data_IF_575240521868
#
_entry.id   IF_575240521868
#
_cell.length_a   1.000
_cell.length_b   1.000
_cell.length_c   1.000
_cell.angle_alpha   90.00
_cell.angle_beta   90.00
_cell.angle_gamma   90.00
#
_symmetry.space_group_name_H-M   'P 1'
#
loop_
_entity.id
_entity.type
_entity.pdbx_description
1 polymer ?
#
# COMPACT_ATOMS: atom_id res chain seq x y z
N UNK A 1 61.70 62.28 39.74
CA UNK A 1 62.39 61.08 38.77
C UNK A 1 61.29 60.24 38.77
N UNK A 2 60.67 60.39 37.76
CA UNK A 2 58.87 59.68 37.34
C UNK A 2 59.35 58.58 36.13
N UNK A 3 59.08 57.94 36.61
CA UNK A 3 58.61 56.36 35.71
C UNK A 3 57.37 56.24 34.72
N UNK A 4 57.10 56.56 33.38
CA UNK A 4 56.22 55.73 32.64
C UNK A 4 56.06 54.62 32.15
N UNK A 5 55.14 54.00 32.31
CA UNK A 5 54.94 52.77 31.64
C UNK A 5 54.27 52.95 30.44
N UNK A 6 54.49 52.06 29.82
CA UNK A 6 54.14 51.77 28.42
C UNK A 6 52.87 51.35 28.14
N UNK A 7 52.04 51.99 27.50
CA UNK A 7 50.44 51.30 27.15
C UNK A 7 50.48 50.62 26.00
N UNK A 8 50.08 49.10 26.44
CA UNK A 8 50.06 48.49 25.43
C UNK A 8 48.78 48.36 24.71
N UNK A 9 48.57 49.01 23.00
CA UNK A 9 47.22 48.68 22.48
C UNK A 9 47.30 46.83 22.24
N UNK A 10 46.10 46.32 22.23
CA UNK A 10 45.60 45.56 21.55
C UNK A 10 45.44 44.99 20.18
N UNK A 11 45.95 44.81 19.65
CA UNK A 11 45.95 44.44 17.81
C UNK A 11 44.72 43.56 17.27
N UNK A 12 44.65 44.09 16.27
CA UNK A 12 43.06 44.04 15.79
C UNK A 12 43.01 42.90 14.78
N UNK A 13 44.37 42.15 15.37
CA UNK A 13 44.29 40.73 14.07
C UNK A 13 43.57 39.66 14.67
N UNK A 14 43.61 39.41 15.91
CA UNK A 14 42.90 38.22 16.34
C UNK A 14 41.13 38.12 16.17
N UNK A 15 40.38 38.74 15.98
CA UNK A 15 39.46 39.13 15.59
C UNK A 15 38.31 38.79 14.28
N UNK A 16 39.42 38.70 13.61
CA UNK A 16 39.28 38.48 11.78
C UNK A 16 39.39 36.74 11.81
N UNK A 17 40.18 36.61 12.58
CA UNK A 17 40.44 35.19 11.80
C UNK A 17 39.42 34.08 13.04
N UNK A 18 38.60 34.86 13.92
CA UNK A 18 37.94 33.89 14.49
C UNK A 18 36.43 33.56 14.00
N UNK A 19 36.15 34.93 13.67
CA UNK A 19 35.12 35.01 12.53
C UNK A 19 34.77 34.50 11.12
N UNK A 20 36.11 34.18 10.19
CA UNK A 20 36.27 33.33 8.92
C UNK A 20 36.19 32.16 9.37
N UNK A 21 36.63 31.71 10.76
CA UNK A 21 36.67 29.74 10.87
C UNK A 21 34.97 29.62 11.58
N UNK A 22 34.07 30.77 12.23
CA UNK A 22 32.52 30.09 12.32
C UNK A 22 31.78 30.41 10.96
N UNK A 23 32.27 31.13 10.08
CA UNK A 23 31.33 31.41 8.83
C UNK A 23 31.64 30.08 7.66
N UNK A 24 32.68 29.24 7.64
CA UNK A 24 33.13 27.68 6.92
C UNK A 24 32.63 26.39 7.77
N UNK A 25 31.93 26.74 9.11
CA UNK A 25 31.31 25.46 9.59
C UNK A 25 29.43 25.47 9.50
N UNK A 26 29.37 26.70 8.57
CA UNK A 26 27.95 26.88 8.34
C UNK A 26 27.62 26.34 7.07
N UNK A 27 28.59 25.89 5.95
CA UNK A 27 28.50 25.86 4.68
C UNK A 27 28.82 24.10 4.58
N UNK A 28 28.96 23.28 5.15
CA UNK A 28 28.35 21.74 5.15
C UNK A 28 26.71 21.66 5.25
N UNK A 29 26.58 22.08 3.94
CA UNK A 29 24.91 21.53 3.20
C UNK A 29 25.34 19.91 3.18
N UNK A 30 24.57 19.30 3.89
CA UNK A 30 23.95 18.07 3.56
C UNK A 30 23.81 17.49 2.05
N UNK A 31 24.98 17.29 1.51
CA UNK A 31 25.20 16.54 0.24
C UNK A 31 23.90 15.42 0.41
N UNK A 32 22.60 15.66 -0.54
CA UNK A 32 21.65 15.11 -0.80
C UNK A 32 22.32 13.87 -1.25
N UNK A 33 22.79 13.14 -0.77
CA UNK A 33 23.55 11.84 -1.99
C UNK A 33 22.63 11.60 -2.67
N UNK A 34 22.37 11.57 -3.92
CA UNK A 34 21.91 10.56 -5.09
C UNK A 34 21.48 9.26 -4.92
N UNK A 35 20.53 8.86 -4.72
CA UNK A 35 20.29 7.51 -4.47
C UNK A 35 19.85 6.54 -5.66
N UNK A 36 20.83 5.45 -5.62
CA UNK A 36 20.60 4.46 -6.78
C UNK A 36 19.16 3.82 -6.82
N UNK A 37 18.25 3.86 -7.48
CA UNK A 37 16.97 3.06 -7.22
C UNK A 37 16.83 2.23 -8.79
N UNK A 38 16.54 1.22 -8.18
CA UNK A 38 16.35 0.36 -9.02
C UNK A 38 15.21 -0.61 -9.10
N UNK A 39 14.13 -0.20 -10.29
CA UNK A 39 13.24 -1.21 -10.35
C UNK A 39 13.45 -2.28 -10.94
N UNK A 40 12.22 -3.53 -10.44
CA UNK A 40 12.96 -4.50 -11.53
C UNK A 40 11.09 -5.49 -11.43
N UNK A 41 11.11 -6.00 -12.79
CA UNK A 41 9.77 -6.89 -12.63
C UNK A 41 10.31 -7.83 -13.71
N UNK A 42 9.12 -9.29 -13.91
CA UNK A 42 9.52 -10.04 -14.85
C UNK A 42 9.68 -9.39 -16.27
N UNK A 43 8.86 -8.55 -16.71
CA UNK A 43 8.77 -8.01 -17.81
C UNK A 43 9.01 -6.79 -18.03
N UNK A 44 8.99 -6.00 -18.96
CA UNK A 44 9.11 -4.74 -19.36
C UNK A 44 8.03 -4.03 -20.14
N UNK A 45 7.39 -3.63 -19.38
CA UNK A 45 5.72 -3.47 -20.46
C UNK A 45 5.72 -1.79 -20.76
N UNK A 46 4.80 -1.15 -21.34
CA UNK A 46 4.31 -0.01 -21.04
C UNK A 46 4.00 0.76 -20.07
N UNK A 47 3.31 0.12 -19.42
CA UNK A 47 2.72 0.79 -17.94
C UNK A 47 3.68 0.81 -16.81
N UNK A 48 4.69 -0.58 -16.97
CA UNK A 48 6.24 0.06 -16.38
C UNK A 48 7.12 0.82 -16.82
N UNK A 49 7.40 0.96 -17.80
CA UNK A 49 8.26 2.53 -18.28
C UNK A 49 7.42 3.54 -18.09
N UNK A 50 5.81 3.87 -18.17
CA UNK A 50 5.23 4.80 -17.75
C UNK A 50 4.93 5.45 -15.86
N UNK A 51 5.40 4.15 -15.04
CA UNK A 51 5.81 3.83 -13.88
C UNK A 51 7.17 4.32 -13.81
N UNK A 52 8.27 4.01 -14.16
CA UNK A 52 9.68 4.59 -13.93
C UNK A 52 9.86 5.80 -14.66
N UNK A 53 9.20 5.75 -15.78
CA UNK A 53 9.57 7.64 -16.34
C UNK A 53 8.78 8.73 -14.90
N UNK A 54 6.99 8.59 -14.73
CA UNK A 54 6.63 8.92 -13.27
C UNK A 54 7.64 9.50 -12.21
N UNK A 55 8.42 7.92 -11.48
CA UNK A 55 9.08 7.89 -10.52
C UNK A 55 10.49 9.12 -10.61
N UNK A 56 11.07 8.71 -11.86
CA UNK A 56 12.22 9.42 -12.72
C UNK A 56 11.88 11.03 -12.27
N UNK A 57 10.75 11.75 -12.67
CA UNK A 57 10.40 13.07 -13.03
C UNK A 57 10.00 13.30 -11.72
N UNK A 58 9.35 12.83 -10.45
CA UNK A 58 9.38 13.09 -9.17
C UNK A 58 10.78 13.11 -8.39
N UNK A 59 11.49 12.38 -8.48
CA UNK A 59 12.67 12.74 -8.14
C UNK A 59 13.89 12.74 -9.40
N UNK A 60 14.14 14.01 -9.48
CA UNK A 60 15.25 13.94 -10.48
C UNK A 60 16.79 14.75 -10.30
N UNK A 61 16.60 14.47 -8.95
CA UNK A 61 18.30 13.99 -8.40
C UNK A 61 18.86 12.69 -7.86
N UNK A 62 17.76 11.13 -8.11
CA UNK A 62 18.15 10.35 -7.58
C UNK A 62 18.01 9.33 -9.15
N UNK A 63 19.11 8.68 -9.58
CA UNK A 63 19.07 7.79 -10.46
C UNK A 63 18.24 6.35 -10.78
N UNK A 64 17.38 6.72 -11.26
CA UNK A 64 15.95 5.77 -11.38
C UNK A 64 16.29 5.54 -12.78
N UNK A 65 15.94 4.06 -11.86
CA UNK A 65 16.19 2.95 -13.61
C UNK A 65 15.40 1.44 -13.30
N UNK A 66 15.11 0.93 -14.88
CA UNK A 66 14.36 -0.08 -14.55
C UNK A 66 15.22 -1.45 -15.67
N UNK A 67 15.56 -2.60 -14.85
CA UNK A 67 16.36 -3.85 -15.00
C UNK A 67 15.25 -4.91 -15.01
N UNK A 68 14.90 -5.46 -16.37
CA UNK A 68 14.53 -6.93 -16.43
C UNK A 68 14.96 -7.80 -15.37
N UNK A 69 14.64 -8.58 -14.71
CA UNK A 69 14.70 -9.75 -13.69
C UNK A 69 15.70 -10.50 -14.24
N UNK A 70 15.27 -11.09 -15.28
CA UNK A 70 16.20 -11.77 -16.18
C UNK A 70 17.64 -11.54 -16.41
N UNK A 71 17.93 -10.11 -16.36
CA UNK A 71 19.02 -9.51 -16.62
C UNK A 71 20.15 -9.21 -14.87
N UNK A 72 19.27 -9.35 -14.21
CA UNK A 72 20.32 -9.20 -12.66
C UNK A 72 21.26 -10.38 -12.23
N UNK A 73 21.81 -9.97 -11.50
CA UNK A 73 22.67 -10.83 -10.73
C UNK A 73 21.86 -11.40 -9.51
N UNK A 74 22.52 -12.39 -9.38
CA UNK A 74 21.55 -12.57 -7.60
C UNK A 74 21.64 -12.09 -6.49
N UNK A 75 20.36 -11.56 -5.42
CA UNK A 75 20.33 -10.54 -4.79
C UNK A 75 21.57 -10.28 -4.39
N UNK A 76 22.53 -10.98 -3.49
CA UNK A 76 23.87 -10.60 -2.37
C UNK A 76 24.66 -10.25 -2.91
N UNK A 77 24.56 -10.42 -4.53
CA UNK A 77 25.93 -9.46 -5.28
C UNK A 77 25.24 -7.96 -5.70
N UNK A 78 24.27 -7.72 -5.44
CA UNK A 78 24.09 -6.09 -5.86
C UNK A 78 24.66 -5.73 -4.91
N UNK A 79 24.80 -4.21 -4.97
CA UNK A 79 25.42 -2.90 -4.13
C UNK A 79 24.50 -3.00 -3.09
N UNK A 80 25.12 -3.04 -1.76
CA UNK A 80 24.31 -2.77 -0.73
C UNK A 80 23.52 -1.15 -0.24
N UNK A 81 24.27 -0.40 -0.97
CA UNK A 81 23.24 1.23 -1.24
C UNK A 81 22.13 1.26 -1.99
N UNK A 82 22.21 0.26 -3.21
CA UNK A 82 21.04 0.33 -3.95
C UNK A 82 19.58 0.16 -2.88
N UNK A 83 18.88 1.09 -3.60
CA UNK A 83 17.37 1.08 -2.82
C UNK A 83 16.70 0.35 -4.31
N UNK A 84 15.69 -0.87 -3.81
CA UNK A 84 15.50 -1.87 -4.97
C UNK A 84 13.89 -1.65 -4.85
N UNK A 85 13.13 -1.33 -5.82
CA UNK A 85 11.46 -1.62 -5.75
C UNK A 85 11.42 -2.79 -6.59
N UNK A 86 10.30 -3.98 -6.17
CA UNK A 86 10.26 -5.07 -7.22
C UNK A 86 8.30 -4.62 -6.88
N UNK A 87 8.16 -5.02 -8.66
CA UNK A 87 6.98 -4.57 -9.29
C UNK A 87 5.79 -5.92 -9.22
N UNK A 88 6.38 -7.25 -9.21
CA UNK A 88 5.65 -8.29 -9.75
C UNK A 88 6.27 -9.33 -8.31
N UNK A 89 5.29 -10.68 -7.82
CA UNK A 89 5.68 -12.17 -7.22
C UNK A 89 6.89 -13.01 -7.98
N UNK A 90 7.50 -12.77 -9.42
CA UNK A 90 8.69 -13.22 -9.90
C UNK A 90 9.76 -12.58 -9.35
N UNK A 91 9.51 -11.09 -8.84
CA UNK A 91 11.41 -10.34 -8.51
C UNK A 91 10.91 -10.60 -6.98
N UNK A 92 10.00 -10.93 -6.53
CA UNK A 92 9.72 -10.98 -4.92
C UNK A 92 10.73 -12.69 -4.81
N UNK A 93 10.01 -13.24 -5.61
CA UNK A 93 10.26 -15.02 -5.65
C UNK A 93 12.10 -14.95 -5.52
N UNK A 94 12.07 -14.38 -6.68
CA UNK A 94 13.75 -14.20 -6.59
C UNK A 94 14.90 -13.41 -5.88
N UNK A 95 14.53 -12.28 -4.92
CA UNK A 95 15.01 -11.69 -4.40
C UNK A 95 14.59 -12.31 -2.54
N UNK A 96 13.38 -13.32 -2.82
CA UNK A 96 13.58 -14.47 -0.86
C UNK A 96 14.80 -15.23 -1.49
N UNK A 97 15.66 -15.85 -2.45
CA UNK A 97 16.90 -16.88 -2.88
C UNK A 97 17.81 -16.61 -1.87
N UNK A 98 17.80 -15.60 -1.35
CA UNK A 98 19.35 -15.09 -1.00
C UNK A 98 18.75 -14.34 0.39
N UNK A 99 19.04 -14.36 1.60
CA UNK A 99 18.43 -13.46 2.48
C UNK A 99 19.06 -11.66 2.86
N UNK A 100 20.21 -12.03 2.33
CA UNK A 100 21.18 -10.71 1.94
C UNK A 100 20.96 -9.89 0.50
N UNK A 101 20.91 -8.75 0.50
CA UNK A 101 21.02 -8.11 -0.73
C UNK A 101 20.25 -6.22 -0.13
N UNK A 102 20.38 -5.61 -1.38
CA UNK A 102 19.92 -4.43 -0.59
C UNK A 102 18.37 -4.08 -0.29
N UNK A 103 17.97 -2.78 0.18
CA UNK A 103 17.10 -2.44 0.33
C UNK A 103 16.15 -2.67 -0.06
N UNK A 104 14.71 -3.08 0.13
CA UNK A 104 13.77 -3.27 -1.00
C UNK A 104 12.30 -3.30 -0.46
N UNK A 105 11.96 -2.30 -1.59
CA UNK A 105 10.15 -2.28 -1.45
C UNK A 105 9.64 -3.29 -2.23
N UNK A 106 8.78 -3.83 -1.84
CA UNK A 106 8.19 -4.86 -2.63
C UNK A 106 6.43 -4.08 -2.91
N UNK A 107 6.55 -3.48 -3.93
CA UNK A 107 5.05 -2.81 -4.87
C UNK A 107 3.73 -3.60 -4.58
N UNK A 108 2.51 -3.01 -4.36
CA UNK A 108 1.49 -4.10 -4.98
C UNK A 108 1.64 -5.27 -4.48
N UNK A 109 1.79 -5.68 -3.74
CA UNK A 109 1.70 -6.99 -2.81
C UNK A 109 0.45 -7.27 -1.86
N UNK A 110 -0.42 -8.60 -1.83
CA UNK A 110 -1.20 -8.49 -1.03
C UNK A 110 -0.92 -9.26 0.11
N UNK A 111 -1.98 -9.31 1.32
CA UNK A 111 -1.37 -9.97 2.78
C UNK A 111 -1.32 -11.16 2.72
N UNK A 112 -2.35 -11.86 1.26
CA UNK A 112 -2.40 -13.16 1.17
C UNK A 112 -1.20 -13.94 0.47
N UNK A 113 -0.53 -13.03 -0.60
CA UNK A 113 0.39 -13.28 -1.29
C UNK A 113 2.19 -12.79 -0.14
N UNK A 114 2.31 -12.65 0.56
CA UNK A 114 3.20 -12.02 1.45
C UNK A 114 3.05 -13.11 2.00
N UNK A 115 1.85 -13.66 3.00
CA UNK A 115 1.73 -14.26 3.74
C UNK A 115 1.93 -15.97 2.76
N UNK A 116 1.63 -16.28 1.55
CA UNK A 116 1.89 -17.20 0.90
C UNK A 116 3.88 -17.47 0.62
N UNK A 117 4.38 -16.28 0.32
CA UNK A 117 5.46 -16.07 -0.03
C UNK A 117 6.16 -16.11 1.44
N UNK A 118 6.05 -15.45 2.24
CA UNK A 118 7.20 -15.26 3.53
C UNK A 118 6.88 -16.43 4.63
N UNK A 119 5.70 -17.00 4.52
CA UNK A 119 5.35 -17.83 5.98
C UNK A 119 5.40 -17.61 7.07
N UNK A 120 5.20 -16.09 6.91
CA UNK A 120 5.35 -15.17 8.87
C UNK A 120 7.24 -15.10 8.78
N UNK A 121 7.60 -14.90 8.04
CA UNK A 121 9.21 -14.81 8.55
C UNK A 121 9.88 -13.63 7.13
N UNK A 122 9.47 -12.70 7.59
CA UNK A 122 9.60 -11.52 7.02
C UNK A 122 11.16 -10.93 6.75
N UNK A 123 12.10 -10.93 5.97
CA UNK A 123 13.55 -10.94 5.58
C UNK A 123 13.54 -8.94 6.21
N UNK A 124 14.75 -8.83 7.25
CA UNK A 124 15.18 -7.16 7.76
C UNK A 124 15.17 -6.09 7.09
N UNK A 125 15.21 -6.29 5.76
CA UNK A 125 15.39 -5.35 4.42
C UNK A 125 14.44 -5.24 3.29
N UNK A 126 12.96 -6.10 3.84
CA UNK A 126 12.29 -6.21 2.92
C UNK A 126 11.02 -5.01 3.83
N UNK A 127 10.43 -4.32 2.55
CA UNK A 127 9.13 -3.74 3.26
C UNK A 127 8.18 -3.54 2.45
N UNK A 128 7.04 -4.06 2.86
CA UNK A 128 5.85 -4.56 1.73
C UNK A 128 4.99 -3.14 1.69
N UNK A 129 4.20 -2.64 0.67
CA UNK A 129 3.24 -1.77 0.57
C UNK A 129 1.93 -2.76 -0.27
N UNK A 130 0.91 -2.75 0.24
CA UNK A 130 -0.27 -3.75 0.49
C UNK A 130 -0.87 -2.92 -0.38
N UNK A 131 -1.18 -4.14 -1.47
CA UNK A 131 -2.35 -3.67 -2.72
C UNK A 131 -3.67 -3.54 -2.68
N UNK A 132 -4.38 -4.90 -1.41
CA UNK A 132 -5.40 -4.99 -0.72
C UNK A 132 -5.86 -3.94 0.30
N UNK A 133 -7.21 -3.49 -0.33
CA UNK A 133 -7.62 -2.55 1.04
C UNK A 133 -7.84 -2.51 2.25
N UNK A 134 -7.14 -1.69 3.31
CA UNK A 134 -7.21 -2.53 4.94
C UNK A 134 -8.91 -2.84 5.18
N UNK A 135 -8.83 -3.96 5.89
CA UNK A 135 -10.33 -4.78 5.72
C UNK A 135 -11.40 -3.09 6.59
N UNK A 136 -10.20 -2.47 7.76
CA UNK A 136 -11.20 -1.83 8.57
C UNK A 136 -11.42 -0.43 7.40
N UNK A 137 -11.05 0.27 6.52
CA UNK A 137 -11.04 0.83 5.46
C UNK A 137 -13.16 0.10 4.86
N UNK A 138 -12.69 -0.82 4.66
CA UNK A 138 -13.90 -1.47 3.57
C UNK A 138 -15.06 -1.55 4.82
N UNK A 139 -15.01 -2.31 5.76
CA UNK A 139 -16.41 -1.68 6.70
C UNK A 139 -16.70 -0.35 6.69
N UNK A 140 -15.59 1.06 7.14
CA UNK A 140 -16.18 2.15 6.96
C UNK A 140 -17.15 2.57 5.77
N UNK A 141 -16.28 1.68 4.70
CA UNK A 141 -16.95 2.24 3.29
C UNK A 141 -18.38 1.69 3.29
N UNK A 142 -18.61 0.26 3.74
CA UNK A 142 -20.18 -0.22 3.92
C UNK A 142 -20.84 0.19 4.48
N UNK A 143 -20.54 0.95 5.66
CA UNK A 143 -21.10 2.14 6.91
C UNK A 143 -21.30 3.56 6.49
N UNK A 144 -20.44 3.88 5.82
CA UNK A 144 -21.25 4.69 4.95
C UNK A 144 -21.90 4.99 3.70
N UNK A 145 -21.99 3.96 2.80
CA UNK A 145 -22.92 3.49 1.59
C UNK A 145 -24.04 2.91 2.11
N UNK A 146 -24.18 1.90 2.74
CA UNK A 146 -25.29 1.21 3.21
C UNK A 146 -25.50 1.08 4.56
N UNK A 147 -26.20 2.69 5.33
CA UNK A 147 -25.83 2.86 6.78
C UNK A 147 -27.14 1.94 7.64
N UNK A 148 -27.91 1.34 6.95
CA UNK A 148 -28.62 0.28 7.59
C UNK A 148 -28.30 -1.06 8.04
N UNK A 149 -27.24 -1.68 6.84
CA UNK A 149 -26.29 -2.37 7.27
C UNK A 149 -26.03 -2.87 8.55
N UNK A 150 -26.59 -4.45 9.06
CA UNK A 150 -25.40 -4.63 10.18
C UNK A 150 -24.70 -6.00 10.55
N UNK A 151 -25.17 -6.76 9.55
CA UNK A 151 -24.15 -8.29 9.06
C UNK A 151 -23.84 -8.12 7.77
N UNK A 152 -22.65 -8.24 7.57
CA UNK A 152 -21.30 -8.51 6.66
C UNK A 152 -21.24 -9.58 6.22
N UNK A 153 -21.51 -10.21 5.56
CA UNK A 153 -20.89 -11.60 4.86
C UNK A 153 -20.08 -11.73 4.43
N UNK A 154 -18.85 -12.71 4.54
CA UNK A 154 -17.56 -12.94 3.97
C UNK A 154 -17.03 -14.32 3.83
N UNK A 155 -17.02 -14.27 2.50
CA UNK A 155 -16.46 -15.79 2.09
C UNK A 155 -14.94 -16.28 2.26
N UNK A 156 -14.32 -17.35 2.75
CA UNK A 156 -12.77 -17.06 3.18
C UNK A 156 -12.76 -19.33 2.85
N UNK A 157 -11.14 -18.91 2.52
CA UNK A 157 -11.00 -20.55 2.69
C UNK A 157 -9.89 -20.42 3.17
N UNK A 158 -8.90 -21.52 3.41
CA UNK A 158 -7.75 -21.80 4.26
C UNK A 158 -6.40 -20.44 4.16
N UNK A 159 -6.34 -20.43 3.14
CA UNK A 159 -5.67 -19.40 2.67
C UNK A 159 -6.09 -17.82 3.65
N UNK A 160 -6.98 -17.77 3.43
CA UNK A 160 -7.70 -16.37 3.87
C UNK A 160 -7.95 -15.67 5.29
N UNK A 161 -8.17 -17.14 5.72
CA UNK A 161 -8.78 -17.83 7.31
C UNK A 161 -8.71 -17.05 8.38
N UNK A 162 -7.07 -16.34 7.95
CA UNK A 162 -6.57 -15.75 8.90
C UNK A 162 -6.66 -14.05 8.90
N UNK A 163 -7.53 -13.66 8.20
CA UNK A 163 -8.05 -12.54 7.90
C UNK A 163 -9.10 -12.15 8.56
N UNK A 164 -9.60 -12.97 9.59
CA UNK A 164 -11.12 -13.14 9.86
C UNK A 164 -10.77 -12.45 10.99
N UNK A 165 -10.02 -12.93 12.38
CA UNK A 165 -9.77 -12.06 13.08
C UNK A 165 -9.28 -10.57 13.39
N UNK A 166 -8.86 -9.85 12.38
CA UNK A 166 -8.36 -8.47 12.28
C UNK A 166 -10.11 -8.26 11.55
N UNK A 167 -10.91 -8.34 10.64
CA UNK A 167 -11.92 -7.86 10.10
C UNK A 167 -13.05 -8.02 11.33
N UNK A 168 -13.94 -9.17 12.03
CA UNK A 168 -14.10 -9.21 13.55
C UNK A 168 -13.69 -7.75 14.33
N UNK A 169 -12.35 -7.65 14.97
CA UNK A 169 -11.98 -6.27 15.73
C UNK A 169 -12.17 -5.18 15.33
N UNK A 170 -12.10 -5.07 13.50
CA UNK A 170 -12.48 -3.86 12.68
C UNK A 170 -14.03 -3.79 12.79
N UNK A 171 -14.97 -4.48 12.91
CA UNK A 171 -16.12 -4.79 13.00
C UNK A 171 -16.96 -4.04 14.10
N UNK A 172 -16.38 -4.36 15.08
CA UNK A 172 -16.90 -4.36 16.43
C UNK A 172 -17.44 -2.64 16.69
N UNK A 173 -16.42 -1.77 16.32
CA UNK A 173 -16.54 -0.38 16.62
C UNK A 173 -17.51 0.34 15.37
N UNK A 174 -17.62 0.11 14.46
CA UNK A 174 -18.88 -0.12 13.57
C UNK A 174 -20.04 -0.48 13.90
N UNK A 175 -20.50 -1.31 14.90
CA UNK A 175 -21.72 -2.07 15.42
C UNK A 175 -21.88 -3.14 13.95
N UNK A 176 -21.02 -3.78 13.30
CA UNK A 176 -21.33 -4.84 12.58
C UNK A 176 -21.03 -6.05 12.98
N UNK A 177 -21.95 -7.11 12.52
CA UNK A 177 -21.69 -8.44 12.81
C UNK A 177 -20.91 -9.10 11.75
N UNK A 178 -19.89 -9.58 11.48
CA UNK A 178 -19.36 -10.36 10.82
C UNK A 178 -20.00 -11.95 10.39
N UNK A 179 -20.66 -12.34 9.23
CA UNK A 179 -21.37 -13.60 8.75
C UNK A 179 -20.18 -14.68 8.09
N UNK A 180 -19.41 -14.91 8.92
CA UNK A 180 -18.16 -15.75 7.59
C UNK A 180 -18.50 -17.00 6.88
N UNK A 181 -18.29 -17.81 6.39
CA UNK A 181 -18.42 -18.90 5.57
C UNK A 181 -16.89 -19.22 4.57
N UNK A 182 -16.21 -20.61 5.50
CA UNK A 182 -15.60 -21.00 4.69
C UNK A 182 -16.44 -21.89 3.07
N UNK A 183 -15.84 -21.34 1.99
CA UNK A 183 -15.69 -22.01 0.83
C UNK A 183 -14.41 -22.19 -0.04
N UNK A 184 -13.42 -23.36 0.36
CA UNK A 184 -12.64 -24.30 -0.04
C UNK A 184 -13.39 -24.47 -1.53
N UNK A 185 -14.58 -25.10 -1.90
CA UNK A 185 -14.43 -25.50 -3.00
C UNK A 185 -15.98 -24.51 -3.82
N UNK A 186 -15.30 -23.50 -5.11
CA UNK A 186 -16.06 -22.89 -5.40
C UNK A 186 -17.16 -23.17 -6.77
N UNK A 187 -16.86 -24.91 -7.24
CA UNK A 187 -17.79 -25.16 -7.88
C UNK A 187 -19.01 -25.36 -6.89
N UNK A 188 -19.30 -25.42 -5.31
CA UNK A 188 -20.28 -25.83 -4.74
C UNK A 188 -20.36 -24.50 -4.13
N UNK A 189 -21.83 -24.19 -4.64
CA UNK A 189 -22.44 -22.87 -4.50
C UNK A 189 -23.31 -22.82 -3.05
N UNK A 190 -23.31 -23.78 -2.08
CA UNK A 190 -23.86 -24.03 -0.65
C UNK A 190 -23.38 -23.40 0.06
N UNK A 191 -22.02 -23.06 -0.01
CA UNK A 191 -21.85 -21.51 0.63
C UNK A 191 -21.77 -20.17 0.61
N UNK A 192 -21.78 -19.95 -1.05
CA UNK A 192 -22.21 -18.84 -1.26
C UNK A 192 -23.80 -18.30 -0.77
N UNK A 193 -24.43 -18.99 -0.79
CA UNK A 193 -25.98 -19.19 -1.20
C UNK A 193 -26.35 -19.30 0.84
N UNK A 194 -25.34 -19.66 1.41
CA UNK A 194 -25.51 -19.59 2.94
C UNK A 194 -24.98 -18.60 3.65
N UNK A 195 -24.40 -17.84 3.10
CA UNK A 195 -23.74 -16.63 3.72
C UNK A 195 -24.98 -15.37 2.89
N UNK A 196 -25.04 -15.22 1.78
CA UNK A 196 -25.84 -14.37 1.06
C UNK A 196 -27.44 -14.57 1.69
N UNK A 197 -28.33 -15.60 2.43
CA UNK A 197 -29.30 -15.59 3.19
C UNK A 197 -29.13 -14.96 4.82
N UNK A 198 -27.99 -14.85 5.04
CA UNK A 198 -27.57 -14.35 6.75
C UNK A 198 -26.95 -13.63 6.54
N UNK A 199 -26.69 -12.28 5.41
CA UNK A 199 -25.78 -10.81 5.48
C UNK A 199 -26.77 -10.30 4.75
N UNK A 200 -26.61 -8.74 5.28
CA UNK A 200 -27.37 -7.95 4.33
C UNK A 200 -26.80 -6.89 3.20
N UNK A 201 -25.13 -7.49 3.38
CA UNK A 201 -24.19 -6.75 2.52
C UNK A 201 -22.92 -8.23 2.52
N UNK A 202 -22.44 -8.15 1.08
CA UNK A 202 -21.27 -9.05 1.22
C UNK A 202 -20.19 -8.32 1.07
N UNK A 203 -18.77 -8.89 1.93
CA UNK A 203 -17.58 -8.14 1.74
C UNK A 203 -16.39 -9.16 0.79
N UNK A 204 -15.97 -8.61 -0.18
CA UNK A 204 -15.24 -9.52 -1.57
C UNK A 204 -13.34 -9.56 0.04
N UNK A 205 -13.02 -10.05 0.53
CA UNK A 205 -11.79 -10.13 0.48
C UNK A 205 -10.47 -10.02 -0.81
N UNK A 206 -9.71 -9.07 -0.93
CA UNK A 206 -8.22 -10.10 -2.12
C UNK A 206 -7.95 -11.58 -1.77
N UNK A 207 -8.81 -12.33 -2.36
CA UNK A 207 -8.59 -13.46 -1.89
C UNK A 207 -8.99 -14.06 -4.05
N UNK A 208 -7.42 -14.35 -4.50
CA UNK A 208 -7.61 -14.63 -5.96
C UNK A 208 -8.82 -16.26 -6.14
N UNK A 209 -8.24 -16.50 -4.92
CA UNK A 209 -8.68 -18.49 -5.66
C UNK A 209 -10.28 -18.01 -5.50
N UNK A 210 -10.67 -17.45 -4.43
CA UNK A 210 -12.07 -17.18 -3.96
C UNK A 210 -13.13 -15.64 -5.13
N UNK A 211 -12.24 -14.88 -5.75
CA UNK A 211 -12.55 -13.90 -6.26
C UNK A 211 -11.90 -13.26 -7.84
N UNK A 212 -12.03 -13.69 -8.40
CA UNK A 212 -11.44 -13.99 -10.02
C UNK A 212 -12.58 -14.28 -10.97
N UNK A 213 -11.89 -13.84 -12.33
CA UNK A 213 -12.68 -14.15 -13.10
C UNK A 213 -13.96 -14.97 -13.54
N UNK A 214 -13.61 -16.63 -12.86
CA UNK A 214 -13.99 -17.68 -13.26
C UNK A 214 -14.86 -17.92 -11.85
N UNK A 215 -15.02 -17.22 -11.03
CA UNK A 215 -15.97 -17.04 -9.69
C UNK A 215 -17.16 -15.92 -9.56
N UNK A 216 -16.34 -14.69 -10.41
CA UNK A 216 -16.73 -13.60 -10.65
C UNK A 216 -18.53 -13.32 -10.99
N UNK A 217 -18.55 -13.89 -11.82
CA UNK A 217 -20.08 -14.09 -12.69
C UNK A 217 -20.72 -14.66 -11.55
N UNK A 218 -20.74 -16.17 -10.61
CA UNK A 218 -21.61 -16.65 -9.93
C UNK A 218 -21.78 -15.78 -8.61
N UNK A 219 -20.89 -15.16 -8.48
CA UNK A 219 -20.82 -14.25 -6.88
C UNK A 219 -21.81 -12.99 -7.41
N UNK A 220 -21.27 -12.04 -8.24
CA UNK A 220 -22.42 -11.19 -8.47
C UNK A 220 -23.55 -11.28 -8.99
N UNK A 221 -24.38 -12.75 -9.60
CA UNK A 221 -25.43 -12.78 -10.03
C UNK A 221 -26.45 -13.34 -8.99
N UNK A 222 -25.18 -14.23 -7.83
CA UNK A 222 -26.11 -14.94 -7.23
C UNK A 222 -26.49 -13.84 -6.03
N UNK A 223 -25.38 -12.41 -5.50
CA UNK A 223 -25.54 -11.23 -4.60
C UNK A 223 -26.32 -10.30 -5.39
N UNK A 224 -26.94 -10.06 -6.53
CA UNK A 224 -27.71 -9.54 -7.08
C UNK A 224 -29.26 -10.11 -7.07
N UNK A 225 -29.21 -11.08 -7.14
CA UNK A 225 -30.49 -12.18 -7.41
C UNK A 225 -31.32 -12.03 -5.94
N UNK A 226 -30.51 -11.81 -5.01
CA UNK A 226 -30.75 -11.57 -3.78
C UNK A 226 -31.28 -10.23 -3.15
N UNK A 227 -30.69 -9.08 -4.37
CA UNK A 227 -30.52 -7.76 -3.55
C UNK A 227 -29.40 -7.64 -2.40
N UNK A 228 -28.49 -8.71 -2.47
CA UNK A 228 -27.39 -8.24 -1.14
C UNK A 228 -25.98 -7.26 -2.13
N UNK A 229 -25.79 -6.44 -1.67
CA UNK A 229 -24.53 -5.66 -2.36
C UNK A 229 -23.16 -6.27 -2.25
N UNK A 230 -22.53 -6.36 -3.35
CA UNK A 230 -21.62 -6.78 -2.65
C UNK A 230 -20.30 -5.73 -2.84
N UNK A 231 -19.68 -5.40 -1.90
CA UNK A 231 -18.36 -4.72 -2.05
C UNK A 231 -17.47 -5.14 -2.41
N UNK A 232 -16.71 -4.78 -3.71
CA UNK A 232 -15.34 -5.72 -4.33
C UNK A 232 -14.16 -5.60 -3.24
N UNK A 233 -13.59 -6.71 -3.39
CA UNK A 233 -11.68 -6.94 -3.41
C UNK A 233 -11.16 -5.33 -3.76
N UNK A 234 -11.50 -5.00 -4.71
CA UNK A 234 -10.62 -4.05 -5.84
C UNK A 234 -11.20 -3.54 -6.76
N UNK A 235 -11.07 -2.38 -7.44
CA UNK A 235 -11.79 -1.64 -8.73
C UNK A 235 -11.98 -1.94 -9.78
N UNK A 236 -11.29 -3.78 -9.93
CA UNK A 236 -11.67 -4.31 -11.16
C UNK A 236 -12.77 -5.19 -10.52
N UNK A 237 -13.13 -5.63 -9.92
CA UNK A 237 -14.07 -6.19 -9.34
C UNK A 237 -15.85 -5.50 -9.16
N UNK A 238 -15.52 -3.93 -8.90
CA UNK A 238 -16.48 -2.88 -9.45
C UNK A 238 -16.91 -2.52 -10.41
N UNK A 239 -15.80 -2.56 -11.45
CA UNK A 239 -16.10 -2.53 -13.10
C UNK A 239 -17.26 -4.05 -13.55
N UNK A 240 -16.61 -5.39 -12.61
CA UNK A 240 -17.01 -6.55 -13.45
C UNK A 240 -18.76 -6.60 -12.89
N UNK A 241 -18.92 -5.21 -11.78
CA UNK A 241 -20.50 -5.13 -11.04
C UNK A 241 -20.70 -5.45 -9.42
N UNK A 242 -19.42 -5.54 -8.82
CA UNK A 242 -19.99 -5.01 -7.46
C UNK A 242 -20.27 -3.45 -7.50
N UNK A 243 -20.33 -3.18 -6.16
CA UNK A 243 -21.65 -1.76 -5.65
C UNK A 243 -20.37 -0.66 -5.67
N UNK A 244 -19.08 -0.62 -4.87
CA UNK A 244 -17.75 -0.22 -4.81
C UNK A 244 -16.79 -1.18 -3.54
N UNK A 245 -15.68 -0.33 -3.71
CA UNK A 245 -14.31 -0.37 -3.29
C UNK A 245 -13.10 0.68 -3.35
N UNK A 246 -12.75 0.41 -1.85
CA UNK A 246 -11.92 1.58 -2.16
C UNK A 246 -10.17 0.83 -2.70
N UNK A 247 -9.53 1.95 -3.45
CA UNK A 247 -8.38 1.19 -4.23
C UNK A 247 -7.24 2.54 -4.36
N UNK A 248 -6.12 2.12 -4.74
CA UNK A 248 -4.64 3.01 -4.80
C UNK A 248 -4.80 2.89 -6.17
N UNK A 249 -4.21 4.39 -6.41
CA UNK A 249 -3.37 4.10 -8.06
C UNK A 249 -2.73 4.66 -8.80
N UNK A 250 -1.65 4.70 -9.75
CA UNK A 250 -0.72 5.00 -9.42
C UNK A 250 0.06 6.68 -8.93
N UNK A 251 -0.36 7.74 -8.83
CA UNK A 251 -0.37 8.56 -8.30
C UNK A 251 -0.04 8.32 -6.67
N UNK A 252 -0.87 7.54 -5.91
CA UNK A 252 -0.74 7.10 -4.65
C UNK A 252 0.43 6.89 -4.92
N UNK A 253 0.78 5.40 -5.53
CA UNK A 253 1.93 4.57 -5.33
C UNK A 253 3.04 5.27 -5.20
N UNK A 254 3.11 6.51 -6.23
CA UNK A 254 4.59 7.80 -6.50
C UNK A 254 4.60 7.81 -5.51
N UNK A 255 3.68 8.48 -4.70
CA UNK A 255 3.71 9.29 -3.79
C UNK A 255 3.85 8.73 -2.22
N UNK A 256 3.68 7.40 -2.12
CA UNK A 256 4.24 6.31 -0.67
C UNK A 256 5.70 6.40 -0.71
N UNK A 257 6.57 5.90 -2.29
CA UNK A 257 7.83 5.66 -2.84
C UNK A 257 8.42 6.82 -2.49
N UNK A 258 7.79 8.22 -2.71
CA UNK A 258 8.79 9.67 -2.68
C UNK A 258 9.11 9.66 -1.31
N UNK A 259 8.05 9.43 -0.23
CA UNK A 259 7.75 9.80 1.47
C UNK A 259 9.50 8.54 1.86
N UNK A 260 9.13 6.75 1.24
CA UNK A 260 9.93 5.76 1.65
C UNK A 260 11.11 6.09 1.13
N UNK A 261 11.93 6.74 0.00
CA UNK A 261 12.77 6.84 -0.38
C UNK A 261 13.48 8.18 0.17
N UNK A 262 12.74 9.22 0.73
CA UNK A 262 13.31 10.41 1.13
C UNK A 262 14.18 10.06 2.88
N UNK A 263 13.58 8.44 3.29
CA UNK A 263 14.08 8.01 4.42
C UNK A 263 15.09 7.28 4.08
N UNK A 264 15.88 6.69 5.05
CA UNK A 264 16.90 5.87 5.36
C UNK A 264 16.64 4.85 5.18
N UNK A 265 16.82 3.81 4.43
CA UNK A 265 16.30 2.22 4.31
C UNK A 265 15.78 1.49 5.77
N UNK A 266 16.79 1.60 7.01
CA UNK A 266 16.71 1.20 8.13
C UNK A 266 15.50 1.63 8.87
N UNK A 267 14.82 2.91 8.85
CA UNK A 267 13.52 3.67 9.15
C UNK A 267 12.44 3.14 8.26
N UNK A 268 12.51 2.33 7.33
CA UNK A 268 11.10 1.55 6.26
C UNK A 268 10.62 0.75 7.28
N UNK A 269 9.00 1.09 7.57
CA UNK A 269 7.97 0.05 8.17
C UNK A 269 8.20 -1.09 7.34
N UNK A 270 8.24 -2.19 8.31
CA UNK A 270 7.97 -3.53 7.70
C UNK A 270 6.72 -3.99 6.54
N UNK A 271 6.15 -3.44 6.53
CA UNK A 271 4.74 -2.91 6.06
C UNK A 271 3.63 -2.06 6.13
N UNK A 272 3.15 -1.21 5.24
CA UNK A 272 1.93 -0.24 5.08
C UNK A 272 1.32 -0.39 3.87
N UNK A 273 0.88 -0.08 4.09
CA UNK A 273 -0.79 0.94 3.04
C UNK A 273 -0.62 2.27 2.81
N UNK A 274 -0.32 2.35 1.33
CA UNK A 274 -0.84 3.92 0.60
C UNK A 274 -1.71 4.77 1.62
N UNK A 275 -1.44 5.93 2.19
CA UNK A 275 -2.05 6.60 2.92
C UNK A 275 -2.89 7.24 2.03
N UNK A 276 -2.84 7.63 1.02
CA UNK A 276 -3.83 8.28 -0.03
C UNK A 276 -4.68 6.91 -0.95
N UNK A 277 -5.75 7.40 -1.05
CA UNK A 277 -6.28 6.08 -2.25
C UNK A 277 -8.07 6.60 -2.32
N UNK A 278 -8.41 6.44 -3.03
CA UNK A 278 -9.74 6.54 -3.69
C UNK A 278 -11.01 5.30 -3.62
N UNK A 279 -12.16 6.13 -3.49
CA UNK A 279 -13.40 5.32 -3.96
C UNK A 279 -13.73 4.91 -5.28
N UNK A 280 -13.76 3.86 -5.61
CA UNK A 280 -14.52 3.65 -6.64
C UNK A 280 -16.15 2.53 -6.57
N UNK A 281 -16.86 3.22 -7.45
CA UNK A 281 -18.32 2.81 -7.40
C UNK A 281 -19.02 2.04 -8.62
N UNK A 282 -20.12 1.77 -8.71
CA UNK A 282 -20.80 1.40 -9.50
C UNK A 282 -22.19 1.85 -9.58
N UNK A 283 -22.80 3.20 -10.44
CA UNK A 283 -23.97 3.17 -10.22
C UNK A 283 -25.07 2.90 -10.93
N UNK A 284 -24.46 1.91 -11.76
CA UNK A 284 -25.73 1.19 -12.45
C UNK A 284 -26.28 0.06 -11.43
N UNK A 285 -25.28 -0.57 -10.86
CA UNK A 285 -25.21 -1.50 -9.30
C UNK A 285 -26.39 -0.70 -8.26
N UNK A 286 -25.66 0.49 -7.79
CA UNK A 286 -25.77 1.11 -6.82
C UNK A 286 -27.17 1.66 -7.17
N UNK A 287 -27.82 1.84 -8.49
CA UNK A 287 -29.70 2.01 -9.12
C UNK A 287 -30.46 1.35 -8.73
N UNK A 288 -29.87 0.05 -9.42
CA UNK A 288 -30.91 -1.35 -9.47
C UNK A 288 -30.99 -1.58 -8.33
N UNK A 289 -29.63 -1.50 -6.79
CA UNK A 289 -29.84 -1.94 -5.39
C UNK A 289 -31.14 -1.02 -4.64
N UNK A 290 -31.52 0.30 -5.29
CA UNK A 290 -32.43 1.18 -4.92
C UNK A 290 -31.26 2.37 -3.90
N UNK A 291 -30.20 2.49 -3.98
CA UNK A 291 -28.80 2.90 -3.35
C UNK A 291 -28.98 3.96 -3.91
N UNK A 292 -28.66 5.21 -3.35
CA UNK A 292 -28.32 6.42 -3.96
C UNK A 292 -26.66 6.87 -4.48
N UNK A 293 -26.92 7.92 -5.25
CA UNK A 293 -25.75 8.08 -5.86
C UNK A 293 -24.60 8.05 -4.66
N UNK A 294 -23.40 7.24 -4.76
CA UNK A 294 -22.27 7.66 -3.78
C UNK A 294 -21.52 8.27 -5.04
N UNK A 295 -21.43 9.68 -3.89
CA UNK A 295 -20.26 10.48 -4.26
C UNK A 295 -18.93 10.09 -3.76
N UNK A 296 -17.80 9.51 -4.60
CA UNK A 296 -16.80 8.59 -4.24
C UNK A 296 -15.86 9.93 -3.20
N UNK A 297 -15.58 10.90 -3.98
CA UNK A 297 -14.66 12.27 -3.61
C UNK A 297 -14.71 12.27 -2.13
N UNK A 298 -16.31 12.52 -1.79
CA UNK A 298 -16.57 13.07 -0.41
C UNK A 298 -16.65 11.74 0.52
N UNK A 299 -16.69 10.65 -0.03
CA UNK A 299 -16.64 9.37 0.83
C UNK A 299 -15.49 8.87 1.59
N UNK A 300 -14.36 9.28 -0.27
CA UNK A 300 -13.11 9.28 -0.46
C UNK A 300 -12.76 9.99 1.24
N UNK A 301 -12.50 11.55 1.27
CA UNK A 301 -12.04 12.07 1.98
C UNK A 301 -12.61 12.36 3.68
N UNK A 302 -14.09 11.38 3.66
CA UNK A 302 -14.16 11.18 4.87
C UNK A 302 -13.97 9.80 5.61
N UNK A 303 -13.84 8.81 5.39
CA UNK A 303 -12.60 7.52 4.76
C UNK A 303 -11.14 8.25 5.55
N UNK A 304 -10.71 9.24 5.20
CA UNK A 304 -9.05 9.25 5.11
C UNK A 304 -9.16 10.20 6.49
N UNK A 305 -10.34 11.02 6.70
CA UNK A 305 -10.26 11.46 8.12
C UNK A 305 -10.61 10.77 9.19
N UNK A 306 -11.63 9.64 9.00
CA UNK A 306 -11.64 8.60 10.21
C UNK A 306 -10.38 7.84 10.56
N UNK A 307 -9.38 7.54 9.77
CA UNK A 307 -8.36 6.80 9.40
C UNK A 307 -7.56 7.96 10.62
N UNK A 308 -6.87 9.12 10.75
CA UNK A 308 -6.69 10.16 10.80
C UNK A 308 -7.01 10.42 12.25
N UNK A 309 -7.55 9.96 12.87
CA UNK A 309 -8.22 10.10 13.96
C UNK A 309 -8.71 8.50 14.96
N UNK A 310 -7.88 7.88 14.96
CA UNK A 310 -8.48 6.40 15.34
C UNK A 310 -9.32 6.70 16.97
#
# INVERSE_FOLDING_TARGET
>A
MRYATPNKTPTLGHWLAGVCLFLTAWLHGVAVQAADILLTGAEESPGVQAFVQALSELRPTDNVRFQPLASLPAPGKLPANLRMILLDLPSLDWRLQEPQGPATLVLRISRLQARQRLGGAQPPHLSLLWSDPPLGRQLQLIRRILPQVRRVGVLFDQHSEFLLKELHQAAAPLNLQIVSQRWDNTQDSRPLQSVLRNSDVLLGLDDPDLYNPKTAKNLLLSSYSRQVALVGPNAAFVRAGSLASTYSDQPDWLAILDQLLDRPPATWPRALYPDRFKVSSNVQVARSLGIEPIDEASVARQLAEGESHP
#
